data_IF_547218295326
#
_entry.id   IF_547218295326
#
_cell.length_a   1.000
_cell.length_b   1.000
_cell.length_c   1.000
_cell.angle_alpha   90.00
_cell.angle_beta   90.00
_cell.angle_gamma   90.00
#
_symmetry.space_group_name_H-M   'P 1'
#
loop_
_entity.id
_entity.type
_entity.pdbx_description
1 polymer ?
#
# COMPACT_ATOMS: atom_id res chain seq x y z
N UNK A 1 29.54 28.61 -18.91
CA UNK A 1 28.31 27.39 -19.12
C UNK A 1 28.57 26.04 -18.57
N UNK A 2 29.38 25.36 -18.20
CA UNK A 2 29.79 24.48 -17.41
C UNK A 2 28.78 25.02 -15.88
N UNK A 3 29.66 25.77 -14.90
CA UNK A 3 29.60 26.10 -13.78
C UNK A 3 27.34 26.20 -13.63
N UNK A 4 26.70 26.73 -14.88
CA UNK A 4 25.07 26.72 -14.62
C UNK A 4 24.52 25.42 -14.92
N UNK A 5 25.31 24.38 -15.42
CA UNK A 5 24.60 22.88 -15.68
C UNK A 5 24.91 22.58 -13.92
N UNK A 6 25.87 22.61 -13.77
CA UNK A 6 26.14 22.21 -12.60
C UNK A 6 24.99 21.99 -11.53
N UNK A 7 24.70 23.47 -11.16
CA UNK A 7 24.05 23.94 -10.17
C UNK A 7 22.24 23.63 -10.86
N UNK A 8 22.50 23.28 -12.24
CA UNK A 8 21.10 22.61 -12.52
C UNK A 8 20.96 21.46 -12.27
N UNK A 9 21.70 20.33 -12.12
CA UNK A 9 21.94 19.45 -11.39
C UNK A 9 21.46 18.83 -10.05
N UNK A 10 21.65 20.01 -9.38
CA UNK A 10 22.23 20.13 -7.64
C UNK A 10 20.83 20.52 -7.51
N UNK A 11 20.14 21.14 -8.20
CA UNK A 11 18.94 21.68 -8.09
C UNK A 11 17.95 20.82 -7.97
N UNK A 12 17.63 19.81 -9.47
CA UNK A 12 16.99 19.01 -9.67
C UNK A 12 17.02 17.78 -9.12
N UNK A 13 18.51 17.02 -8.31
CA UNK A 13 18.76 16.18 -7.72
C UNK A 13 17.98 16.36 -6.32
N UNK A 14 17.88 17.50 -5.75
CA UNK A 14 17.70 18.26 -4.67
C UNK A 14 15.86 17.95 -4.64
N UNK A 15 15.19 18.33 -6.02
CA UNK A 15 14.25 18.84 -6.12
C UNK A 15 13.34 17.01 -5.80
N UNK A 16 14.16 16.33 -6.89
CA UNK A 16 13.73 14.80 -7.22
C UNK A 16 14.12 14.12 -6.05
N UNK A 17 15.26 14.20 -4.90
CA UNK A 17 14.92 13.59 -3.32
C UNK A 17 14.46 14.51 -2.41
N UNK A 18 13.21 15.94 -2.20
CA UNK A 18 12.20 16.36 -1.84
C UNK A 18 11.26 15.63 -2.26
N UNK A 19 10.83 14.77 -3.66
CA UNK A 19 9.69 14.32 -3.75
C UNK A 19 9.62 12.88 -3.50
N UNK A 20 10.56 12.25 -3.35
CA UNK A 20 10.67 10.89 -3.15
C UNK A 20 10.66 11.06 -1.87
N UNK A 21 11.44 11.58 -0.73
CA UNK A 21 10.75 12.10 0.86
C UNK A 21 9.39 12.15 1.33
N UNK A 22 8.70 12.63 0.25
CA UNK A 22 7.02 12.57 0.65
C UNK A 22 6.46 10.88 0.48
N UNK A 23 7.39 9.42 0.02
CA UNK A 23 6.76 8.31 -0.36
C UNK A 23 7.41 7.56 -0.17
N UNK A 24 9.18 7.90 0.93
CA UNK A 24 9.97 6.71 0.97
C UNK A 24 9.87 5.79 1.71
N UNK A 25 8.62 5.92 3.06
CA UNK A 25 8.28 4.83 3.41
C UNK A 25 7.15 3.74 2.82
N UNK A 26 6.62 4.51 2.35
CA UNK A 26 5.01 4.25 0.92
C UNK A 26 5.38 3.08 -0.13
N UNK A 27 7.03 3.72 -0.69
CA UNK A 27 7.78 1.77 -1.15
C UNK A 27 7.64 1.07 -0.70
N UNK A 28 7.88 0.50 0.48
CA UNK A 28 7.63 -0.41 0.91
C UNK A 28 6.50 -0.96 1.48
N UNK A 29 5.38 0.02 1.39
CA UNK A 29 3.63 -0.26 1.73
C UNK A 29 3.14 -0.58 1.28
N UNK A 30 2.98 0.43 -0.07
CA UNK A 30 2.15 0.54 -0.93
C UNK A 30 2.30 -0.05 -2.56
N UNK A 31 3.29 0.98 -3.13
CA UNK A 31 4.06 0.67 -4.08
C UNK A 31 4.35 -0.31 -4.62
N UNK A 32 5.85 -1.09 -3.61
CA UNK A 32 6.98 -2.55 -3.83
C UNK A 32 5.08 -3.23 -4.14
N UNK A 33 4.60 -3.71 -2.57
CA UNK A 33 3.52 -4.79 -2.67
C UNK A 33 2.11 -4.43 -3.84
N UNK A 34 1.80 -3.61 -4.10
CA UNK A 34 0.87 -3.52 -5.17
C UNK A 34 1.22 -3.84 -6.63
N UNK A 35 2.70 -3.26 -6.75
CA UNK A 35 3.25 -3.89 -7.98
C UNK A 35 3.40 -5.22 -7.98
N UNK A 36 3.78 -5.60 -7.14
CA UNK A 36 3.73 -7.09 -7.02
C UNK A 36 2.81 -7.82 -6.96
N UNK A 37 1.61 -7.77 -6.48
CA UNK A 37 0.62 -7.55 -6.84
C UNK A 37 -0.14 -7.71 -8.26
N UNK A 38 -0.29 -7.02 -8.96
CA UNK A 38 -0.45 -6.79 -10.41
C UNK A 38 0.94 -7.89 -11.45
N UNK A 39 1.49 -8.17 -10.77
CA UNK A 39 2.65 -8.86 -11.47
C UNK A 39 1.86 -10.38 -11.14
N UNK A 40 1.92 -10.92 -9.73
CA UNK A 40 1.46 -12.54 -9.35
C UNK A 40 0.03 -12.55 -9.22
N UNK A 41 -0.79 -11.10 -10.17
CA UNK A 41 -2.03 -11.87 -10.25
C UNK A 41 -2.18 -11.51 -11.83
N UNK A 42 -1.68 -11.21 -12.32
CA UNK A 42 -1.27 -11.12 -14.04
C UNK A 42 -0.69 -12.56 -14.68
N UNK A 43 0.09 -12.91 -14.05
CA UNK A 43 0.89 -13.95 -14.13
C UNK A 43 -0.01 -15.77 -13.33
N UNK A 44 -0.72 -15.40 -12.73
CA UNK A 44 -1.94 -16.41 -12.38
C UNK A 44 -3.06 -16.09 -12.89
N UNK A 45 -3.64 -15.35 -14.01
CA UNK A 45 -4.88 -15.40 -14.67
C UNK A 45 -5.57 -16.44 -14.87
N UNK A 46 -5.24 -17.62 -15.56
CA UNK A 46 -6.07 -19.07 -15.01
C UNK A 46 -6.31 -19.47 -14.16
N UNK A 47 -5.58 -18.86 -13.06
CA UNK A 47 -6.18 -19.39 -11.66
C UNK A 47 -7.86 -19.03 -10.91
N UNK A 48 -7.81 -17.64 -12.21
CA UNK A 48 -9.19 -16.74 -11.96
C UNK A 48 -10.14 -17.65 -12.69
N UNK A 49 -9.90 -18.93 -13.67
CA UNK A 49 -10.54 -19.35 -14.77
C UNK A 49 -10.63 -18.83 -15.85
N UNK A 50 -9.48 -17.48 -16.11
CA UNK A 50 -10.30 -16.94 -17.38
C UNK A 50 -8.61 -17.14 -18.42
N UNK A 51 -9.47 -16.59 -19.31
CA UNK A 51 -8.43 -16.79 -20.44
C UNK A 51 -7.15 -15.98 -20.61
N UNK A 52 -5.75 -17.01 -20.72
CA UNK A 52 -4.60 -15.90 -20.94
C UNK A 52 -4.66 -14.34 -22.04
N UNK A 53 -5.07 -13.38 -21.03
CA UNK A 53 -4.74 -12.27 -21.87
C UNK A 53 -3.70 -12.48 -22.56
N UNK A 54 -3.66 -11.67 -23.85
CA UNK A 54 -2.71 -11.36 -25.21
C UNK A 54 -1.54 -11.04 -24.68
N UNK A 55 -1.30 -10.66 -23.38
CA UNK A 55 0.65 -10.47 -22.94
C UNK A 55 1.35 -11.32 -23.17
N UNK A 56 1.87 -10.78 -24.68
CA UNK A 56 3.12 -11.75 -25.80
C UNK A 56 4.20 -11.30 -24.66
N UNK A 57 5.12 -12.39 -24.12
CA UNK A 57 6.32 -12.15 -23.40
C UNK A 57 7.20 -12.32 -24.38
N UNK A 58 6.93 -12.42 -25.78
CA UNK A 58 8.29 -12.18 -26.68
C UNK A 58 9.21 -11.26 -26.69
N UNK A 59 9.25 -10.30 -25.96
CA UNK A 59 9.94 -8.80 -26.23
C UNK A 59 11.17 -9.49 -24.69
N UNK A 60 12.42 -9.53 -24.85
CA UNK A 60 12.92 -9.26 -23.68
C UNK A 60 12.71 -8.15 -22.47
N UNK A 61 11.98 -6.90 -23.05
CA UNK A 61 11.97 -6.19 -22.24
C UNK A 61 11.07 -5.93 -21.44
N UNK A 62 9.55 -6.84 -22.02
CA UNK A 62 8.03 -6.86 -21.59
C UNK A 62 7.69 -6.89 -19.86
N UNK A 63 8.42 -7.73 -19.61
CA UNK A 63 8.33 -7.99 -18.25
C UNK A 63 8.54 -6.24 -17.47
N UNK A 64 9.75 -5.80 -17.75
CA UNK A 64 10.46 -4.72 -17.33
C UNK A 64 9.80 -3.55 -17.42
N UNK A 65 9.26 -3.26 -18.45
CA UNK A 65 7.99 -2.57 -18.91
C UNK A 65 6.72 -2.50 -18.19
N UNK A 66 6.48 -3.63 -18.36
CA UNK A 66 5.18 -3.68 -17.55
C UNK A 66 5.49 -4.06 -15.92
N UNK A 67 6.89 -4.09 -15.01
CA UNK A 67 6.59 -4.00 -13.99
C UNK A 67 6.81 -1.87 -13.80
N UNK A 68 7.57 -1.63 -14.78
CA UNK A 68 7.77 0.14 -14.40
C UNK A 68 6.34 1.02 -15.02
N UNK A 69 5.54 0.03 -15.84
CA UNK A 69 4.12 0.73 -16.28
C UNK A 69 3.39 0.42 -14.66
N UNK A 70 3.14 -0.24 -14.63
CA UNK A 70 2.20 -0.72 -13.07
C UNK A 70 3.22 0.46 -11.25
N UNK A 71 3.94 0.25 -11.41
CA UNK A 71 5.07 0.96 -10.19
C UNK A 71 4.68 2.37 -10.88
N UNK A 72 4.67 3.13 -11.94
CA UNK A 72 4.40 4.45 -12.30
C UNK A 72 3.33 4.37 -12.01
N UNK A 73 2.07 3.86 -12.13
CA UNK A 73 1.21 4.00 -11.87
C UNK A 73 0.65 4.27 -10.89
N UNK A 74 0.80 3.31 -9.88
CA UNK A 74 0.93 3.10 -8.31
C UNK A 74 1.17 4.33 -7.58
N UNK A 75 2.23 4.88 -7.68
CA UNK A 75 3.25 5.71 -7.22
C UNK A 75 2.27 6.92 -7.64
N UNK A 76 2.29 7.41 -9.15
CA UNK A 76 1.76 8.84 -9.23
C UNK A 76 0.10 9.01 -8.65
N UNK A 77 -0.53 7.98 -8.47
CA UNK A 77 -1.88 7.90 -7.90
C UNK A 77 -1.54 7.90 -6.13
N UNK A 78 -0.30 7.66 -5.37
CA UNK A 78 -0.16 7.81 -4.45
C UNK A 78 0.47 9.33 -3.58
N UNK A 79 1.61 9.85 -4.98
CA UNK A 79 2.32 10.72 -4.52
C UNK A 79 1.52 12.07 -4.00
N UNK A 80 0.40 12.04 -5.01
CA UNK A 80 0.15 13.22 -3.93
C UNK A 80 -0.93 13.62 -2.81
N UNK A 81 -2.00 12.36 -2.85
CA UNK A 81 -2.20 11.84 -1.55
C UNK A 81 -0.83 11.62 -0.66
N UNK A 82 0.01 11.23 -0.63
CA UNK A 82 1.07 11.31 0.49
C UNK A 82 1.83 12.96 0.89
N UNK A 83 1.15 13.72 -0.20
CA UNK A 83 1.51 15.26 -0.22
C UNK A 83 0.76 15.84 0.76
N UNK A 84 -0.73 15.44 0.80
CA UNK A 84 -1.85 15.79 1.36
C UNK A 84 -1.63 14.96 2.76
N UNK A 85 -1.27 13.94 3.14
CA UNK A 85 -0.87 13.68 4.58
C UNK A 85 -0.23 14.27 5.35
N UNK A 86 0.81 15.12 4.88
CA UNK A 86 2.14 15.78 5.34
C UNK A 86 1.49 17.36 5.36
N UNK A 87 0.44 17.85 4.51
CA UNK A 87 0.33 19.52 4.46
C UNK A 87 -0.22 20.07 5.98
N UNK A 88 -1.42 19.05 6.39
CA UNK A 88 -1.90 20.23 7.93
C UNK A 88 -0.99 20.21 9.05
N UNK A 89 -1.33 21.01 9.50
CA UNK A 89 -0.12 21.84 10.98
C UNK A 89 -0.08 20.51 12.22
N UNK A 90 -1.13 19.67 11.70
CA UNK A 90 -1.25 18.23 13.13
C UNK A 90 -0.14 17.30 12.13
N UNK A 91 -0.52 17.09 10.97
CA UNK A 91 0.38 16.00 10.22
C UNK A 91 1.70 16.21 10.07
N UNK A 92 1.80 18.11 10.28
CA UNK A 92 3.61 18.54 10.36
C UNK A 92 4.03 17.86 11.93
N UNK A 93 3.12 18.47 12.68
CA UNK A 93 2.99 17.60 14.20
C UNK A 93 3.43 16.65 14.51
N UNK A 94 2.96 15.60 14.06
CA UNK A 94 2.88 14.29 13.90
C UNK A 94 4.29 13.82 13.46
N UNK A 95 3.98 14.23 12.31
CA UNK A 95 5.45 13.53 11.42
C UNK A 95 6.87 14.10 11.90
N UNK A 96 6.88 15.17 12.65
CA UNK A 96 7.99 15.88 13.62
C UNK A 96 8.89 15.48 15.06
N UNK A 97 7.56 13.65 15.02
CA UNK A 97 7.93 13.15 16.01
C UNK A 97 8.37 11.76 15.51
N UNK A 98 7.30 11.28 14.49
CA UNK A 98 7.63 9.89 13.88
C UNK A 98 8.61 10.04 12.56
N UNK A 99 8.88 11.04 12.02
CA UNK A 99 9.60 10.77 10.32
C UNK A 99 10.07 12.02 10.22
N UNK A 100 10.91 12.83 11.00
CA UNK A 100 11.29 13.74 11.07
C UNK A 100 12.56 14.37 9.60
N UNK A 101 12.92 13.26 8.69
CA UNK A 101 13.28 13.06 7.53
C UNK A 101 12.57 13.34 6.46
N UNK A 102 11.49 13.31 6.60
CA UNK A 102 9.98 13.63 5.47
C UNK A 102 10.15 15.22 4.95
N UNK A 103 9.58 15.51 3.77
CA UNK A 103 9.94 16.63 3.17
C UNK A 103 9.50 17.79 3.92
N UNK A 104 8.39 17.96 4.67
CA UNK A 104 7.93 19.17 5.37
C UNK A 104 8.77 19.17 6.92
N UNK A 105 8.95 18.39 7.33
CA UNK A 105 9.24 18.31 8.91
C UNK A 105 10.90 18.74 8.44
N UNK A 106 11.75 18.19 7.73
CA UNK A 106 13.25 18.37 7.32
C UNK A 106 13.07 19.74 6.62
N UNK A 107 11.99 20.58 6.43
CA UNK A 107 12.01 21.74 5.76
C UNK A 107 12.57 21.97 4.35
N UNK A 108 12.35 20.57 3.31
CA UNK A 108 13.02 20.89 1.95
C UNK A 108 12.16 21.47 1.42
N UNK A 109 10.87 21.64 1.92
CA UNK A 109 9.75 22.66 0.80
C UNK A 109 8.92 23.37 1.96
N UNK A 110 8.49 23.98 1.71
CA UNK A 110 7.19 25.12 1.93
C UNK A 110 5.87 24.08 2.11
N UNK A 111 4.89 24.16 3.00
CA UNK A 111 3.35 23.71 3.10
C UNK A 111 3.26 24.43 1.38
N UNK A 112 3.14 25.63 1.03
CA UNK A 112 2.91 26.73 0.29
C UNK A 112 3.36 26.11 -0.95
N UNK A 113 4.68 25.70 -1.05
CA UNK A 113 5.22 24.53 -2.13
C UNK A 113 4.90 23.19 -2.47
N UNK A 114 4.64 22.69 -1.38
CA UNK A 114 3.96 21.21 -1.81
C UNK A 114 2.13 21.17 -1.91
N UNK A 115 1.88 22.07 -1.74
CA UNK A 115 0.34 22.06 -1.77
C UNK A 115 0.42 22.52 -3.08
N UNK A 116 0.99 23.41 -3.92
CA UNK A 116 1.08 23.61 -5.46
C UNK A 116 1.38 22.78 -5.93
N UNK A 117 2.33 21.89 -5.64
CA UNK A 117 2.34 20.10 -6.82
C UNK A 117 1.23 19.17 -6.38
N UNK A 118 0.91 19.53 -5.48
CA UNK A 118 -0.35 18.85 -5.21
C UNK A 118 -1.33 18.37 -6.48
N UNK A 119 -1.64 19.55 -6.95
CA UNK A 119 -2.96 19.66 -7.84
C UNK A 119 -2.51 19.16 -9.03
N UNK A 120 -1.49 19.64 -9.68
CA UNK A 120 -1.35 18.99 -11.07
C UNK A 120 -0.71 17.62 -10.77
N UNK A 121 -0.32 16.93 -10.47
CA UNK A 121 0.15 15.62 -9.45
C UNK A 121 -1.26 14.83 -9.54
N UNK A 122 -2.38 15.61 -8.89
CA UNK A 122 -3.04 14.70 -9.22
C UNK A 122 -4.19 14.41 -10.79
N UNK A 123 -3.78 15.72 -11.58
CA UNK A 123 -4.09 15.77 -12.88
C UNK A 123 -3.90 14.44 -13.73
N UNK A 124 -2.31 14.81 -13.48
CA UNK A 124 -1.32 13.75 -14.00
C UNK A 124 -1.61 12.56 -13.70
N UNK A 125 -2.08 11.75 -11.90
CA UNK A 125 -2.77 10.88 -12.19
C UNK A 125 -3.87 10.39 -12.73
N UNK A 126 -4.53 11.45 -12.66
CA UNK A 126 -6.02 11.10 -13.40
C UNK A 126 -6.02 10.93 -14.91
N UNK A 127 -4.74 11.45 -15.51
CA UNK A 127 -4.52 11.77 -16.97
C UNK A 127 -4.00 9.85 -17.00
N UNK A 128 -2.89 10.39 -16.29
CA UNK A 128 -1.91 9.02 -16.76
C UNK A 128 -3.39 7.51 -16.29
N UNK A 129 -3.88 7.52 -15.84
CA UNK A 129 -4.97 6.17 -15.31
C UNK A 129 -6.21 6.30 -16.60
N UNK A 130 -6.64 7.25 -17.04
CA UNK A 130 -7.67 7.46 -18.49
C UNK A 130 -6.43 6.81 -19.22
N UNK A 131 -5.49 6.77 -19.39
CA UNK A 131 -4.67 6.24 -20.48
C UNK A 131 -4.19 5.23 -20.66
N UNK A 132 -3.48 4.15 -19.26
CA UNK A 132 -3.21 3.27 -19.14
C UNK A 132 -3.96 2.07 -18.79
N UNK A 133 -5.14 2.85 -17.83
CA UNK A 133 -6.24 1.68 -17.30
C UNK A 133 -6.14 2.21 -15.57
N UNK A 134 -7.67 1.84 -14.73
CA UNK A 134 -7.06 2.30 -12.93
C UNK A 134 -8.12 3.71 -13.26
N UNK A 135 -8.44 4.33 -13.75
CA UNK A 135 -9.56 5.52 -13.78
C UNK A 135 -10.17 5.56 -12.54
N UNK A 136 -11.06 4.67 -12.06
CA UNK A 136 -11.88 4.02 -11.32
C UNK A 136 -11.71 4.16 -10.02
N UNK A 137 -10.51 3.62 -10.09
CA UNK A 137 -9.67 3.32 -8.71
C UNK A 137 -8.86 4.74 -8.50
N UNK A 138 -8.15 5.17 -8.95
CA UNK A 138 -7.76 6.59 -9.21
C UNK A 138 -8.53 7.62 -8.51
N UNK A 139 -10.08 7.60 -8.94
CA UNK A 139 -10.87 8.22 -8.80
C UNK A 139 -11.50 7.93 -6.90
N UNK A 140 -11.65 6.99 -6.80
CA UNK A 140 -11.84 6.30 -5.97
C UNK A 140 -10.60 6.86 -4.47
N UNK A 141 -9.38 7.07 -5.03
CA UNK A 141 -8.12 6.66 -4.00
C UNK A 141 -8.08 8.58 -3.98
N UNK A 142 -8.74 9.52 -5.02
CA UNK A 142 -9.07 10.69 -4.41
C UNK A 142 -9.88 11.33 -3.42
N UNK A 143 -11.25 10.25 -4.24
CA UNK A 143 -12.15 10.62 -2.69
C UNK A 143 -11.67 10.02 -1.42
N UNK A 144 -11.65 9.11 -1.37
CA UNK A 144 -11.04 8.23 -0.39
C UNK A 144 -9.74 9.47 0.62
N UNK A 145 -8.85 10.20 -0.17
CA UNK A 145 -8.04 11.10 0.07
C UNK A 145 -8.40 12.55 0.75
N UNK A 146 -9.35 12.98 0.04
CA UNK A 146 -10.10 13.67 0.98
C UNK A 146 -10.67 13.34 1.86
N UNK A 147 -11.05 12.33 1.92
CA UNK A 147 -12.13 11.85 3.26
C UNK A 147 -10.93 11.79 4.62
N UNK A 148 -9.82 10.85 3.81
CA UNK A 148 -8.71 10.76 4.86
C UNK A 148 -8.45 11.66 5.49
N UNK A 149 -7.82 12.85 4.85
CA UNK A 149 -6.98 13.99 5.46
C UNK A 149 -7.74 15.31 5.03
N UNK A 150 -8.94 15.93 4.50
CA UNK A 150 -9.44 16.99 5.00
C UNK A 150 -10.89 16.70 5.40
N UNK A 151 -11.82 15.55 5.50
CA UNK A 151 -13.40 15.68 6.52
C UNK A 151 -12.77 14.61 7.66
N UNK A 152 -11.54 14.12 8.10
CA UNK A 152 -11.21 13.63 9.29
C UNK A 152 -11.55 12.15 9.53
N UNK A 153 -11.45 11.36 8.40
CA UNK A 153 -11.65 9.54 8.31
C UNK A 153 -10.82 9.14 9.19
N UNK A 154 -9.34 9.83 9.14
CA UNK A 154 -8.25 9.27 9.51
C UNK A 154 -7.88 9.62 11.34
N UNK A 155 -8.74 10.09 11.75
CA UNK A 155 -8.15 10.64 13.18
C UNK A 155 -9.81 10.40 13.90
N UNK A 156 -10.99 10.22 13.86
CA UNK A 156 -12.12 9.93 14.27
C UNK A 156 -12.53 8.61 14.97
N UNK A 157 -11.84 7.89 14.12
CA UNK A 157 -12.61 6.37 14.39
C UNK A 157 -11.41 5.66 13.96
N UNK A 158 -11.05 4.65 14.82
CA UNK A 158 -10.12 3.64 14.29
C UNK A 158 -11.00 2.96 13.18
N UNK A 159 -11.85 2.04 13.09
CA UNK A 159 -12.92 1.48 12.01
C UNK A 159 -13.12 2.14 11.07
N UNK A 160 -13.50 3.28 10.74
CA UNK A 160 -13.41 4.31 9.82
C UNK A 160 -12.08 4.40 9.28
N UNK A 161 -10.78 4.80 9.97
CA UNK A 161 -9.37 5.06 9.39
C UNK A 161 -9.06 3.37 8.36
N UNK A 162 -9.67 2.45 9.42
CA UNK A 162 -8.92 0.98 9.22
C UNK A 162 -10.01 0.35 7.34
N UNK A 163 -11.14 1.14 7.09
CA UNK A 163 -12.31 1.06 6.21
C UNK A 163 -11.14 1.80 5.27
N UNK A 164 -10.86 3.07 5.52
CA UNK A 164 -10.30 3.95 4.06
C UNK A 164 -9.17 3.14 3.77
N UNK A 165 -8.27 2.87 4.93
CA UNK A 165 -6.65 2.05 4.51
C UNK A 165 -7.23 0.74 3.79
N UNK A 166 -8.60 -0.02 4.30
CA UNK A 166 -8.62 -1.17 3.19
C UNK A 166 -8.77 -0.97 1.87
N UNK A 167 -9.60 0.23 1.97
CA UNK A 167 -10.47 0.57 0.46
C UNK A 167 -9.48 1.14 -0.48
N UNK A 168 -8.37 1.78 0.25
CA UNK A 168 -7.05 2.69 -0.68
C UNK A 168 -6.28 1.37 -1.21
N UNK A 169 -6.08 0.15 -0.11
CA UNK A 169 -5.36 -1.18 -1.04
C UNK A 169 -6.01 -2.07 -1.73
N UNK A 170 -7.20 -1.75 -1.61
CA UNK A 170 -7.97 -2.75 -2.39
C UNK A 170 -8.08 -1.89 -4.21
N UNK A 171 -8.02 -0.37 -4.21
CA UNK A 171 -7.73 0.63 -5.01
C UNK A 171 -6.40 0.45 -5.90
N UNK A 172 -5.74 0.15 -4.98
CA UNK A 172 -4.30 -0.02 -5.61
C UNK A 172 -3.94 -1.09 -5.94
N UNK A 173 -4.43 -2.23 -5.21
CA UNK A 173 -4.53 -3.16 -5.73
C UNK A 173 -4.94 -3.67 -7.16
N UNK A 174 -6.26 -3.73 -7.29
CA UNK A 174 -7.14 -3.58 -8.30
C UNK A 174 -6.67 -2.76 -9.83
N UNK A 175 -6.66 -1.79 -9.03
CA UNK A 175 -5.72 -0.82 -10.39
C UNK A 175 -4.61 -1.37 -10.79
N UNK A 176 -3.64 -1.49 -10.09
CA UNK A 176 -2.42 -2.19 -10.40
C UNK A 176 -2.96 -3.52 -11.38
N UNK A 177 -3.66 -4.39 -10.76
CA UNK A 177 -4.56 -5.47 -12.04
C UNK A 177 -4.55 -4.87 -13.50
N UNK A 178 -5.47 -4.24 -13.18
CA UNK A 178 -6.13 -3.71 -14.26
C UNK A 178 -5.03 -2.84 -15.23
N UNK A 179 -4.09 -2.21 -14.87
CA UNK A 179 -3.12 -1.64 -15.65
C UNK A 179 -2.07 -2.94 -16.41
N UNK A 180 -1.94 -3.97 -15.62
CA UNK A 180 -1.27 -5.00 -15.75
C UNK A 180 -1.68 -5.81 -16.84
N UNK A 181 -3.17 -5.96 -16.79
CA UNK A 181 -4.18 -6.95 -18.20
C UNK A 181 -4.08 -5.96 -19.30
N UNK A 182 -4.13 -4.51 -19.57
CA UNK A 182 -4.37 -3.90 -19.97
C UNK A 182 -5.97 -3.31 -20.59
N UNK A 183 -6.79 -4.86 -19.61
CA UNK A 183 -8.06 -4.41 -19.43
C UNK A 183 -8.54 -3.04 -19.10
N UNK A 184 -9.77 -2.44 -19.24
CA UNK A 184 -10.82 -1.37 -18.39
C UNK A 184 -11.66 -1.84 -17.40
N UNK A 185 -11.61 -3.47 -17.66
CA UNK A 185 -13.04 -3.90 -16.60
C UNK A 185 -12.02 -5.43 -15.92
N UNK A 186 -11.90 -5.54 -14.76
CA UNK A 186 -11.22 -6.55 -14.09
C UNK A 186 -12.63 -7.73 -13.97
N UNK A 187 -12.10 -9.12 -14.63
CA UNK A 187 -12.97 -9.79 -14.73
C UNK A 187 -14.00 -10.29 -13.45
N UNK A 188 -14.86 -10.65 -13.00
CA UNK A 188 -15.65 -11.31 -11.63
C UNK A 188 -14.81 -12.25 -11.31
N UNK A 189 -14.62 -12.83 -11.43
CA UNK A 189 -13.56 -13.70 -10.63
C UNK A 189 -12.48 -13.42 -10.39
N UNK A 190 -12.12 -12.17 -10.31
CA UNK A 190 -11.00 -11.21 -9.04
C UNK A 190 -11.55 -10.93 -7.96
N UNK A 191 -12.90 -10.46 -7.90
CA UNK A 191 -13.16 -9.51 -6.90
C UNK A 191 -13.93 -10.50 -5.87
N UNK A 192 -14.14 -11.90 -5.49
CA UNK A 192 -14.05 -12.50 -4.02
C UNK A 192 -12.45 -12.27 -3.33
N UNK A 193 -11.30 -12.56 -4.60
CA UNK A 193 -10.03 -11.90 -3.79
C UNK A 193 -9.65 -10.96 -3.24
N UNK A 194 -10.18 -9.58 -4.01
CA UNK A 194 -10.26 -8.42 -3.60
C UNK A 194 -11.01 -8.14 -2.07
N UNK A 195 -11.98 -8.48 -2.26
CA UNK A 195 -13.03 -8.63 -0.74
C UNK A 195 -12.38 -9.38 0.69
N UNK A 196 -11.72 -10.46 0.01
CA UNK A 196 -11.13 -11.32 1.29
C UNK A 196 -10.08 -10.14 1.61
N UNK A 197 -9.27 -9.65 0.63
CA UNK A 197 -7.72 -8.73 0.73
C UNK A 197 -8.29 -7.56 1.84
N UNK A 198 -9.29 -7.00 1.24
CA UNK A 198 -9.86 -5.88 2.05
C UNK A 198 -10.23 -6.54 3.48
N UNK A 199 -10.22 -7.60 3.79
CA UNK A 199 -11.07 -7.58 5.10
C UNK A 199 -9.77 -7.98 5.92
N UNK A 200 -8.62 -8.67 5.39
CA UNK A 200 -7.52 -8.84 5.71
C UNK A 200 -7.06 -7.48 5.97
N UNK A 201 -6.80 -6.39 5.33
CA UNK A 201 -6.45 -5.25 5.51
C UNK A 201 -7.04 -4.79 6.56
N UNK A 202 -8.17 -4.35 6.14
CA UNK A 202 -9.45 -3.46 7.59
C UNK A 202 -9.12 -4.43 8.72
N UNK A 203 -8.52 -5.86 8.91
CA UNK A 203 -8.79 -6.03 10.38
C UNK A 203 -7.05 -5.96 10.77
N UNK A 204 -6.29 -5.95 9.88
CA UNK A 204 -4.98 -6.16 10.33
C UNK A 204 -3.95 -4.86 10.32
N UNK A 205 -4.65 -3.77 9.52
CA UNK A 205 -3.59 -2.55 9.04
C UNK A 205 -3.65 -1.62 10.64
N UNK A 206 -3.96 -2.02 11.41
CA UNK A 206 -3.80 -1.14 12.61
C UNK A 206 -2.25 -1.77 13.19
N UNK A 207 -1.48 -2.80 12.75
CA UNK A 207 0.10 -3.06 12.58
C UNK A 207 0.70 -2.12 12.63
N UNK A 208 0.68 -0.80 11.49
CA UNK A 208 1.28 0.19 11.51
C UNK A 208 1.08 1.22 12.77
N UNK A 209 0.10 1.39 13.32
CA UNK A 209 -0.31 2.11 14.14
C UNK A 209 0.37 1.90 15.50
N UNK A 210 0.85 0.99 15.76
CA UNK A 210 1.52 0.60 17.38
C UNK A 210 2.93 1.26 16.70
N UNK A 211 3.51 1.54 16.16
CA UNK A 211 5.07 2.14 15.93
C UNK A 211 4.93 3.75 15.67
N UNK A 212 3.43 4.10 15.42
CA UNK A 212 3.26 5.24 15.83
C UNK A 212 2.35 6.17 16.40
N UNK A 213 2.23 5.38 17.56
CA UNK A 213 1.77 5.89 18.72
C UNK A 213 1.79 7.88 19.31
N UNK A 214 3.02 7.40 19.80
CA UNK A 214 3.50 8.92 20.10
C UNK A 214 2.74 10.04 18.80
N UNK A 215 3.16 10.47 18.22
CA UNK A 215 2.78 11.37 16.78
C UNK A 215 0.80 11.25 16.29
N UNK A 216 0.54 9.79 16.84
CA UNK A 216 -1.11 9.60 16.67
C UNK A 216 -1.37 10.72 17.70
N UNK A 217 -0.79 10.51 18.78
CA UNK A 217 -1.50 11.34 20.16
C UNK A 217 -1.20 12.58 20.10
N UNK A 218 -0.49 12.94 19.46
CA UNK A 218 -0.01 14.67 19.22
C UNK A 218 -1.11 15.39 18.32
N UNK A 219 -1.49 14.25 17.34
CA UNK A 219 -2.28 14.42 16.05
C UNK A 219 -3.78 14.25 16.94
N UNK A 220 -3.80 14.00 17.94
CA UNK A 220 -5.37 13.38 18.42
C UNK A 220 -5.93 12.02 17.43
N UNK A 221 -5.07 10.96 16.68
CA UNK A 221 -6.20 10.84 16.36
C UNK A 221 -6.34 9.67 17.73
N UNK A 222 -7.63 8.87 16.92
CA UNK A 222 -8.44 8.23 17.06
C UNK A 222 -7.90 6.47 16.95
N UNK A 223 -6.83 5.99 16.87
CA UNK A 223 -6.57 5.02 16.49
C UNK A 223 -6.82 3.73 17.28
N UNK A 224 -6.44 2.12 16.82
CA UNK A 224 -7.24 1.07 17.52
C UNK A 224 -6.28 0.96 18.98
N UNK A 225 -5.17 1.09 18.79
CA UNK A 225 -4.25 0.78 19.92
C UNK A 225 -4.15 2.17 21.08
N UNK A 226 -4.76 3.17 20.70
CA UNK A 226 -5.30 4.40 21.60
C UNK A 226 -6.78 4.26 21.85
N UNK A 227 -7.17 3.72 21.49
CA UNK A 227 -9.13 3.57 20.94
C UNK A 227 -9.63 2.30 22.67
N UNK A 228 -8.64 1.57 22.60
CA UNK A 228 -9.21 -0.04 23.32
C UNK A 228 -7.92 -0.14 24.09
N UNK A 229 -6.44 0.05 24.07
CA UNK A 229 -5.35 -0.17 24.84
C UNK A 229 -4.70 -0.30 23.92
N UNK A 230 -3.49 -0.57 24.04
CA UNK A 230 -2.13 -0.95 23.52
C UNK A 230 -2.44 -2.64 23.23
N UNK A 231 -2.55 -2.88 24.76
CA UNK A 231 -2.58 -4.51 24.63
C UNK A 231 -3.66 -5.19 24.16
N UNK A 232 -4.61 -4.96 24.39
CA UNK A 232 -5.82 -5.65 23.86
C UNK A 232 -5.91 -5.31 22.21
N UNK A 233 -5.62 -4.42 21.58
CA UNK A 233 -5.18 -4.27 20.29
C UNK A 233 -4.32 -5.13 19.56
N UNK A 234 -3.12 -5.35 20.10
CA UNK A 234 -1.76 -6.32 20.03
C UNK A 234 -2.61 -7.42 20.20
N UNK A 235 -2.85 -7.80 21.06
CA UNK A 235 -3.17 -9.39 20.89
C UNK A 235 -4.77 -9.50 19.99
N UNK A 236 -5.59 -8.95 19.54
CA UNK A 236 -6.65 -8.87 18.26
C UNK A 236 -6.17 -8.95 17.27
N UNK A 237 -4.60 -8.42 16.54
CA UNK A 237 -4.13 -8.19 15.38
C UNK A 237 -3.09 -9.71 15.46
N UNK A 238 -2.65 -9.71 16.67
CA UNK A 238 -1.84 -11.12 16.64
C UNK A 238 -2.54 -12.31 16.33
N UNK A 239 -4.00 -12.71 16.89
CA UNK A 239 -4.49 -13.51 16.17
C UNK A 239 -5.03 -13.24 14.77
N UNK A 240 -5.39 -12.59 14.43
CA UNK A 240 -5.86 -12.09 13.14
C UNK A 240 -5.15 -12.75 12.14
N UNK A 241 -3.50 -12.11 12.41
CA UNK A 241 -2.74 -12.37 11.17
C UNK A 241 -2.68 -13.94 10.57
N UNK A 242 -2.41 -14.79 11.58
CA UNK A 242 -1.93 -16.51 11.53
C UNK A 242 -3.45 -16.69 11.40
N UNK A 243 -4.11 -16.22 11.60
CA UNK A 243 -5.86 -16.54 11.21
C UNK A 243 -6.22 -16.43 9.89
N UNK A 244 -5.70 -15.01 8.82
CA UNK A 244 -5.90 -14.72 7.68
C UNK A 244 -4.89 -15.68 6.91
N UNK A 245 -3.57 -15.79 7.28
CA UNK A 245 -2.85 -16.76 6.48
C UNK A 245 -3.42 -18.09 6.68
N UNK A 246 -4.53 -18.79 7.25
CA UNK A 246 -5.22 -19.89 6.50
C UNK A 246 -6.17 -19.65 6.20
N UNK A 247 -7.32 -18.76 5.96
CA UNK A 247 -8.23 -18.66 5.33
C UNK A 247 -8.17 -18.21 3.54
N UNK A 248 -6.95 -17.00 3.92
CA UNK A 248 -6.36 -17.04 2.77
C UNK A 248 -5.71 -18.27 1.61
N UNK A 249 -4.87 -19.26 2.39
CA UNK A 249 -4.54 -20.36 1.45
C UNK A 249 -5.51 -21.23 1.51
N UNK A 250 -6.86 -21.34 2.01
CA UNK A 250 -7.76 -22.31 2.00
C UNK A 250 -8.84 -21.50 0.78
N UNK A 251 -8.97 -20.55 0.79
CA UNK A 251 -9.13 -19.94 -0.71
C UNK A 251 -8.82 -20.10 -1.48
N UNK A 252 -7.36 -20.35 -1.62
CA UNK A 252 -7.22 -20.88 -3.01
C UNK A 252 -5.82 -22.18 -2.76
N UNK A 253 -6.85 -23.17 -1.97
CA UNK A 253 -7.09 -24.29 -1.90
C UNK A 253 -5.33 -25.01 -1.83
N UNK A 254 -4.70 -24.47 -1.49
CA UNK A 254 -3.21 -24.60 -1.31
C UNK A 254 -2.80 -26.01 -0.23
N UNK A 255 -2.20 -27.04 -0.96
CA UNK A 255 -2.01 -28.13 -0.15
C UNK A 255 -0.80 -27.34 1.27
N UNK A 256 -0.73 -28.73 2.21
CA UNK A 256 -0.04 -27.98 3.72
C UNK A 256 1.50 -27.59 3.30
N UNK A 257 1.98 -27.84 1.89
CA UNK A 257 3.41 -27.74 2.36
C UNK A 257 3.21 -26.41 1.58
N UNK A 258 2.66 -25.63 1.48
CA UNK A 258 2.08 -24.06 0.34
C UNK A 258 1.91 -23.51 1.19
N UNK A 259 1.31 -23.82 2.08
CA UNK A 259 1.00 -22.38 3.43
C UNK A 259 1.29 -22.68 3.99
N UNK A 260 2.83 -23.35 4.38
CA UNK A 260 3.37 -23.26 5.98
C UNK A 260 4.01 -22.21 5.78
N UNK A 261 4.81 -22.00 4.98
CA UNK A 261 5.73 -20.64 4.82
C UNK A 261 4.85 -19.29 4.86
N UNK A 262 3.60 -19.47 4.36
CA UNK A 262 2.83 -18.07 5.05
C UNK A 262 2.02 -17.96 6.48
N UNK A 263 2.46 -18.97 7.05
CA UNK A 263 1.59 -19.11 8.15
C UNK A 263 2.82 -19.41 9.07
N UNK A 264 3.85 -19.61 8.97
CA UNK A 264 5.08 -19.56 9.67
C UNK A 264 5.47 -17.92 10.10
N UNK A 265 5.22 -17.08 8.82
CA UNK A 265 5.51 -15.49 8.34
C UNK A 265 4.48 -14.65 9.59
N UNK A 266 3.22 -15.55 9.67
CA UNK A 266 1.74 -15.21 10.02
C UNK A 266 2.21 -15.53 12.09
N UNK A 267 2.55 -15.98 12.28
CA UNK A 267 3.02 -16.72 13.39
C UNK A 267 4.05 -15.89 14.35
N UNK A 268 5.34 -15.79 13.46
CA UNK A 268 6.18 -14.63 13.71
C UNK A 268 5.73 -13.35 13.83
N UNK A 269 5.05 -12.90 13.30
CA UNK A 269 4.55 -11.27 12.86
C UNK A 269 3.75 -11.13 14.48
N UNK A 270 2.56 -12.29 14.94
CA UNK A 270 2.33 -12.36 15.72
C UNK A 270 3.11 -12.53 16.96
N UNK A 271 4.19 -13.37 17.26
CA UNK A 271 4.95 -13.63 18.13
C UNK A 271 5.56 -12.53 18.35
N UNK A 272 6.70 -11.38 17.27
CA UNK A 272 6.87 -10.61 17.57
C UNK A 272 5.97 -9.31 18.00
N UNK A 273 4.97 -8.90 17.62
CA UNK A 273 4.32 -8.02 18.22
C UNK A 273 3.68 -8.24 19.75
N UNK A 274 3.35 -9.22 20.09
CA UNK A 274 3.42 -9.84 21.68
C UNK A 274 4.77 -9.37 22.43
N UNK A 275 6.00 -9.74 21.75
CA UNK A 275 7.13 -9.71 23.04
C UNK A 275 8.20 -8.62 22.41
N UNK A 276 7.90 -7.85 21.62
CA UNK A 276 9.12 -6.95 21.07
C UNK A 276 8.10 -5.61 21.11
N UNK A 277 7.74 -5.24 22.16
CA UNK A 277 7.30 -3.75 22.13
C UNK A 277 7.16 -2.44 22.34
N UNK A 278 8.33 -2.46 21.84
CA UNK A 278 9.28 -0.92 21.22
C UNK A 278 8.82 -0.45 20.20
N UNK A 279 8.33 0.82 19.57
CA UNK A 279 8.32 1.53 19.38
C UNK A 279 8.88 1.41 17.59
N UNK A 280 10.19 1.18 17.70
CA UNK A 280 11.54 0.58 16.67
C UNK A 280 11.12 -1.04 16.25
N UNK A 281 10.83 -1.64 17.51
CA UNK A 281 10.32 -2.98 17.09
C UNK A 281 9.05 -3.04 16.60
N UNK A 282 7.97 -2.79 16.95
CA UNK A 282 6.36 -2.29 16.24
C UNK A 282 6.99 -1.79 14.51
N UNK A 283 8.00 -0.55 14.26
CA UNK A 283 7.88 -0.34 13.04
C UNK A 283 8.87 -1.40 12.01
N UNK A 284 9.62 -2.46 12.64
CA UNK A 284 9.81 -3.97 11.97
C UNK A 284 9.15 -4.44 11.62
N UNK A 285 8.06 -4.66 12.80
CA UNK A 285 6.56 -5.59 12.56
C UNK A 285 6.17 -5.49 11.59
N UNK A 286 5.70 -3.78 11.68
CA UNK A 286 4.84 -3.46 10.39
C UNK A 286 5.33 -3.96 8.76
N UNK A 287 7.02 -3.56 8.79
CA UNK A 287 7.79 -4.70 7.61
C UNK A 287 7.21 -5.34 7.51
N UNK A 288 7.45 -6.54 7.85
CA UNK A 288 7.29 -7.93 8.72
C UNK A 288 5.83 -8.16 7.76
N UNK A 289 5.30 -7.60 8.07
CA UNK A 289 3.58 -7.69 8.26
C UNK A 289 3.74 -7.41 6.51
N UNK A 290 4.01 -6.06 5.72
CA UNK A 290 4.04 -5.79 4.51
C UNK A 290 4.26 -6.93 3.83
N UNK A 291 5.76 -7.43 4.25
CA UNK A 291 6.34 -8.59 3.63
C UNK A 291 5.23 -10.08 3.28
N UNK A 292 4.45 -10.29 4.76
CA UNK A 292 3.27 -10.69 4.69
C UNK A 292 2.00 -10.50 3.39
N UNK A 293 1.55 -9.62 3.26
CA UNK A 293 0.64 -9.37 2.52
C UNK A 293 1.25 -9.55 1.56
N UNK A 294 2.24 -9.31 1.06
CA UNK A 294 3.33 -9.81 -0.13
C UNK A 294 3.39 -11.35 -0.58
N UNK A 295 3.00 -12.15 0.26
CA UNK A 295 3.66 -14.02 0.35
C UNK A 295 1.58 -14.00 0.07
N UNK A 296 0.98 -13.28 1.10
CA UNK A 296 -0.65 -13.69 0.77
C UNK A 296 -0.87 -13.21 -0.94
N UNK A 297 -0.57 -11.87 -1.25
CA UNK A 297 -0.90 -11.84 -3.34
C UNK A 297 -0.35 -12.36 -4.08
N UNK A 298 0.82 -13.83 -3.69
CA UNK A 298 1.50 -14.69 -4.56
C UNK A 298 0.85 -15.73 -4.21
N UNK A 299 -0.40 -16.28 -3.65
CA UNK A 299 -1.10 -17.35 -3.56
C UNK A 299 -2.23 -18.46 -4.82
N UNK A 300 -2.48 -16.98 -5.58
CA UNK A 300 -2.92 -17.41 -6.49
C UNK A 300 -1.68 -18.25 -7.43
N UNK A 301 -0.57 -17.98 -7.76
CA UNK A 301 0.26 -18.61 -8.66
C UNK A 301 0.62 -20.18 -8.20
N UNK A 302 0.24 -20.23 -6.39
CA UNK A 302 0.29 -21.81 -5.86
C UNK A 302 -0.69 -22.39 -6.42
N UNK A 303 -1.40 -22.01 -6.77
CA UNK A 303 -2.89 -22.78 -7.08
C UNK A 303 -2.74 -23.88 -7.99
N UNK A 304 -3.46 -25.17 -7.54
CA UNK A 304 -3.25 -26.49 -8.21
C UNK A 304 -4.97 -26.34 -8.69
N UNK A 305 -5.33 -26.61 -9.83
CA UNK A 305 -6.12 -27.30 -10.51
C UNK A 305 -6.19 -28.48 -9.84
N UNK A 306 -7.35 -28.80 -9.65
CA UNK A 306 -7.84 -30.51 -9.57
C UNK A 306 -7.19 -30.90 -10.81
N UNK A 307 -6.60 -32.25 -11.01
CA UNK A 307 -6.69 -32.83 -12.20
C UNK A 307 -7.89 -33.28 -12.52
N UNK A 308 -8.25 -32.97 -13.60
CA UNK A 308 -9.32 -33.72 -14.20
C UNK A 308 -9.18 -35.13 -14.28
N UNK A 309 -10.07 -36.40 -13.60
CA UNK A 309 -9.91 -37.62 -13.17
C UNK A 309 -11.37 -37.92 -14.57
#
# INVERSE_FOLDING_TARGET
>A
MWGNFHKYWKLLGYQGYSIWLFTRSDFKTIVGPSTAFGIFNILAFSAYNLQPSDICFTHPFALLRLIAKITFWVWINLLPFAIDNQLSPKAMSEDAVNKLWRTLPSKRMTPQQAGALRAPLYACAAITSWQLGGLRQCLSLLGLGIWYNHLGGSDTNAVIRNFINSAGYVCYTSGALEVASGTRWLPEGVFPWFGLLGMVVFTTVQMQDFGDQAGDTIRDRKTLPLQIGDRPARCITAALVPFWSCICAQFWRLSVAKQTPVLILGCCIAYRLLSRISAEQDKTTFRVWNLWMVALYMMPLLYVSPKKI
#
